data_IF_991853327049
#
_entry.id   IF_991853327049
#
_cell.length_a   1.000
_cell.length_b   1.000
_cell.length_c   1.000
_cell.angle_alpha   90.00
_cell.angle_beta   90.00
_cell.angle_gamma   90.00
#
_symmetry.space_group_name_H-M   'P 1'
#
loop_
_entity.id
_entity.type
_entity.pdbx_description
1 polymer ?
#
# COMPACT_ATOMS: atom_id res chain seq x y z
N UNK A 1 5.76 40.83 -6.81
CA UNK A 1 6.83 39.48 -6.44
C UNK A 1 7.20 39.05 -4.68
N UNK A 2 6.16 37.80 -4.90
CA UNK A 2 5.95 37.22 -3.52
C UNK A 2 6.20 35.41 -3.67
N UNK A 3 7.55 35.30 -3.24
CA UNK A 3 7.92 34.39 -3.00
C UNK A 3 7.22 33.15 -2.19
N UNK A 4 6.98 32.29 -2.70
CA UNK A 4 6.24 31.30 -1.31
C UNK A 4 7.28 30.00 -0.79
N UNK A 5 7.84 30.54 0.62
CA UNK A 5 9.09 29.94 1.05
C UNK A 5 8.43 28.89 2.48
N UNK A 6 7.53 28.21 1.38
CA UNK A 6 7.16 27.14 2.37
C UNK A 6 6.91 25.72 1.84
N UNK A 7 8.24 25.18 1.35
CA UNK A 7 8.19 24.01 0.82
C UNK A 7 8.84 23.14 1.97
N UNK A 8 7.87 23.06 2.86
CA UNK A 8 8.10 22.22 4.88
C UNK A 8 8.64 20.62 4.12
N UNK A 9 9.54 20.64 3.95
CA UNK A 9 10.86 19.35 4.30
C UNK A 9 9.45 18.50 4.64
N UNK A 10 9.16 17.73 3.67
CA UNK A 10 7.97 16.00 4.20
C UNK A 10 9.08 15.51 4.34
N UNK A 11 9.50 14.86 6.00
CA UNK A 11 10.77 13.88 6.44
C UNK A 11 10.71 12.98 5.36
N UNK A 12 11.23 12.74 5.02
CA UNK A 12 11.85 11.35 4.11
C UNK A 12 12.45 10.08 4.63
N UNK A 13 12.30 10.20 6.39
CA UNK A 13 12.68 9.27 7.08
C UNK A 13 11.58 8.77 7.69
N UNK A 14 10.81 8.05 6.58
CA UNK A 14 9.74 6.76 7.06
C UNK A 14 10.48 5.81 7.49
N UNK A 15 10.76 5.31 8.11
CA UNK A 15 10.90 4.07 8.74
C UNK A 15 9.50 3.42 9.14
N UNK A 16 9.41 2.36 9.02
CA UNK A 16 7.53 2.30 8.55
C UNK A 16 7.32 1.53 10.11
N UNK A 17 6.82 1.94 11.08
CA UNK A 17 6.78 2.37 12.43
C UNK A 17 5.46 1.28 11.82
N UNK A 18 5.26 0.09 11.58
CA UNK A 18 4.03 -0.91 11.49
C UNK A 18 4.17 -1.85 12.81
N UNK A 19 3.12 -1.79 13.85
CA UNK A 19 3.48 -2.36 15.12
C UNK A 19 3.73 -4.16 14.71
N UNK A 20 4.35 -4.73 15.93
CA UNK A 20 4.59 -5.95 15.04
C UNK A 20 3.54 -6.84 15.04
N UNK A 21 2.44 -6.81 15.94
CA UNK A 21 1.19 -7.48 15.94
C UNK A 21 0.34 -7.53 14.47
N UNK A 22 0.25 -5.84 13.97
CA UNK A 22 -0.48 -5.89 12.67
C UNK A 22 0.54 -6.78 11.62
N UNK A 23 2.17 -6.80 11.56
CA UNK A 23 2.74 -7.31 10.85
C UNK A 23 2.34 -9.07 10.25
N UNK A 24 2.07 -9.66 11.81
CA UNK A 24 2.05 -10.76 11.84
C UNK A 24 0.78 -11.31 11.26
N UNK A 25 -0.42 -10.43 11.78
CA UNK A 25 -2.00 -10.58 11.31
C UNK A 25 -1.79 -10.12 10.16
N UNK A 26 -1.20 -9.25 9.38
CA UNK A 26 -1.02 -8.94 8.06
C UNK A 26 -0.44 -10.43 7.00
N UNK A 27 0.45 -10.87 7.18
CA UNK A 27 1.39 -12.14 7.14
C UNK A 27 0.41 -13.22 6.93
N UNK A 28 -0.03 -13.27 8.04
CA UNK A 28 -1.09 -14.74 8.37
C UNK A 28 -2.66 -14.39 7.14
N UNK A 29 -2.48 -13.15 7.26
CA UNK A 29 -3.90 -13.13 6.01
C UNK A 29 -3.42 -13.58 4.67
N UNK A 30 -1.97 -12.85 4.29
CA UNK A 30 -1.67 -13.11 2.96
C UNK A 30 -1.24 -14.42 2.71
N UNK A 31 -0.84 -15.16 3.58
CA UNK A 31 -0.64 -16.46 3.66
C UNK A 31 -1.32 -17.36 2.95
N UNK A 32 -2.56 -17.19 4.11
CA UNK A 32 -4.32 -18.05 3.41
C UNK A 32 -4.65 -17.34 2.15
N UNK A 33 -4.23 -16.58 1.45
CA UNK A 33 -4.67 -15.74 -0.24
C UNK A 33 -3.52 -16.78 -0.99
N UNK A 34 -1.83 -16.79 -0.18
CA UNK A 34 -1.05 -17.17 -1.32
C UNK A 34 -0.65 -18.32 -0.95
N UNK A 35 -1.56 -19.50 -0.85
CA UNK A 35 -0.96 -20.60 -0.14
C UNK A 35 0.18 -21.38 -0.96
N UNK A 36 0.61 -21.07 -2.30
CA UNK A 36 1.60 -21.68 -2.68
C UNK A 36 3.13 -20.59 -2.56
N UNK A 37 3.05 -19.65 -2.17
CA UNK A 37 4.19 -18.75 -1.48
C UNK A 37 4.71 -19.30 -0.40
N UNK A 38 6.01 -19.55 -0.09
CA UNK A 38 6.31 -19.79 1.25
C UNK A 38 7.53 -19.03 1.78
N UNK A 39 7.88 -17.84 0.37
CA UNK A 39 9.18 -17.48 0.72
C UNK A 39 8.79 -16.19 1.85
N UNK A 40 9.13 -16.28 2.79
CA UNK A 40 8.84 -15.40 3.69
C UNK A 40 10.26 -13.70 3.80
N UNK A 41 11.14 -13.92 2.82
CA UNK A 41 11.75 -13.00 2.69
C UNK A 41 10.64 -11.76 1.88
N UNK A 42 10.08 -12.63 0.68
CA UNK A 42 9.32 -11.76 -0.37
C UNK A 42 8.12 -11.80 0.26
N UNK A 43 7.29 -12.17 1.18
CA UNK A 43 6.16 -12.12 2.04
C UNK A 43 6.55 -10.73 2.76
N UNK A 44 7.54 -10.66 3.06
CA UNK A 44 7.98 -9.75 3.93
C UNK A 44 7.92 -8.08 3.09
N UNK A 45 9.18 -8.41 2.21
CA UNK A 45 9.35 -7.22 0.90
C UNK A 45 7.84 -6.46 0.71
N UNK A 46 6.86 -7.91 -0.07
CA UNK A 46 5.60 -6.99 -0.41
C UNK A 46 5.09 -6.35 0.67
N UNK A 47 4.98 -7.02 2.00
CA UNK A 47 4.00 -6.28 3.19
C UNK A 47 4.71 -5.05 3.09
N UNK A 48 6.58 -4.92 3.32
CA UNK A 48 7.16 -3.20 3.38
C UNK A 48 6.36 -2.17 2.13
N UNK A 49 6.68 -2.65 1.09
CA UNK A 49 5.97 -1.55 -0.15
C UNK A 49 5.01 -1.65 0.11
N UNK A 50 3.77 -2.20 0.12
CA UNK A 50 2.45 -1.93 0.10
C UNK A 50 2.50 -1.43 1.74
N UNK A 51 2.99 -1.30 2.60
CA UNK A 51 2.80 -0.55 4.09
C UNK A 51 3.20 0.76 3.37
N UNK A 52 4.37 1.33 3.09
CA UNK A 52 5.26 2.46 2.65
C UNK A 52 4.51 2.82 1.37
N UNK A 53 3.09 2.50 0.98
CA UNK A 53 2.56 3.10 -0.25
C UNK A 53 1.14 3.21 0.63
N UNK A 54 0.86 2.67 1.55
CA UNK A 54 -0.36 3.13 2.34
C UNK A 54 -0.58 3.87 3.16
N UNK A 55 0.90 4.19 4.05
CA UNK A 55 1.88 5.50 4.49
C UNK A 55 1.65 6.93 3.94
N UNK A 56 1.78 6.40 2.12
CA UNK A 56 2.07 7.68 1.31
C UNK A 56 0.83 8.25 1.07
N UNK A 57 -0.21 7.49 0.77
CA UNK A 57 -1.78 7.46 0.47
C UNK A 57 -2.60 8.66 1.21
N UNK A 58 -2.46 7.77 2.72
CA UNK A 58 -2.93 8.11 3.68
C UNK A 58 -2.63 9.37 4.52
N UNK A 59 -1.07 9.70 4.32
CA UNK A 59 -0.36 10.69 4.92
C UNK A 59 -0.31 10.23 6.37
N UNK A 60 0.15 9.53 6.50
CA UNK A 60 0.04 9.06 8.10
C UNK A 60 1.07 8.41 8.17
N UNK A 61 2.28 8.48 9.43
CA UNK A 61 3.21 8.29 9.98
C UNK A 61 3.56 6.01 10.52
N UNK A 62 1.75 6.33 10.95
CA UNK A 62 1.82 5.05 11.76
C UNK A 62 0.88 4.32 11.16
N UNK A 63 0.82 2.61 10.97
CA UNK A 63 -0.54 2.06 10.24
C UNK A 63 -0.73 1.38 11.10
N UNK A 64 -2.20 1.61 11.44
CA UNK A 64 -3.11 1.05 13.01
C UNK A 64 -3.72 -0.07 12.19
N UNK A 65 -3.68 -1.42 13.02
CA UNK A 65 -3.85 -2.55 13.32
C UNK A 65 -5.31 -2.50 12.29
N UNK A 66 -6.40 -1.79 12.25
CA UNK A 66 -7.21 -1.91 11.09
C UNK A 66 -7.23 -2.03 9.60
N UNK A 67 -5.49 -1.39 9.86
CA UNK A 67 -5.24 -2.00 7.65
C UNK A 67 -4.80 -2.97 7.58
N UNK A 68 -4.33 -4.18 8.49
CA UNK A 68 -3.91 -5.29 8.51
C UNK A 68 -4.52 -6.09 7.15
N UNK A 69 -5.82 -6.06 6.85
CA UNK A 69 -6.40 -6.30 5.70
C UNK A 69 -6.59 -5.74 4.50
N UNK A 70 -6.18 -4.37 4.61
CA UNK A 70 -6.00 -3.66 3.80
C UNK A 70 -4.52 -3.89 3.02
N UNK A 71 -3.39 -3.90 3.59
CA UNK A 71 -2.25 -3.69 3.69
C UNK A 71 -1.94 -5.61 3.13
N UNK A 72 -2.79 -6.49 3.83
CA UNK A 72 -2.67 -7.79 3.06
C UNK A 72 -3.46 -7.76 1.42
N UNK A 73 -4.27 -7.13 1.08
CA UNK A 73 -5.18 -7.34 0.15
C UNK A 73 -3.97 -6.62 -1.01
N UNK A 74 -3.24 -5.48 -0.39
CA UNK A 74 -2.64 -4.72 -1.25
C UNK A 74 -1.07 -5.31 -1.73
N UNK A 75 -0.64 -6.13 -0.89
CA UNK A 75 0.64 -7.00 -1.26
C UNK A 75 0.52 -8.28 -1.78
N UNK A 76 -0.73 -8.78 -1.70
CA UNK A 76 -1.53 -10.10 -3.30
C UNK A 76 -1.65 -8.93 -4.65
N UNK A 77 -1.92 -7.95 -4.61
CA UNK A 77 -2.14 -7.65 -5.97
C UNK A 77 -0.99 -7.64 -6.49
N UNK A 78 0.58 -6.81 -5.61
CA UNK A 78 1.88 -6.73 -5.99
C UNK A 78 2.59 -7.76 -6.16
N UNK A 79 2.02 -9.05 -5.54
CA UNK A 79 2.43 -10.81 -5.86
C UNK A 79 2.13 -10.84 -7.50
N UNK A 80 0.72 -10.44 -7.44
CA UNK A 80 0.22 -10.75 -8.70
C UNK A 80 1.02 -10.09 -9.80
N UNK A 81 1.28 -8.97 -9.94
CA UNK A 81 1.83 -8.66 -10.55
C UNK A 81 3.42 -8.72 -10.72
N UNK A 82 4.25 -8.87 -10.06
CA UNK A 82 5.39 -9.64 -10.44
C UNK A 82 5.22 -10.77 -10.95
N UNK A 83 4.04 -11.48 -10.92
CA UNK A 83 4.05 -13.01 -11.79
C UNK A 83 3.87 -12.17 -13.40
N UNK A 84 2.93 -11.35 -13.32
CA UNK A 84 2.44 -11.15 -15.08
C UNK A 84 3.31 -10.23 -16.01
N UNK A 85 4.53 -10.16 -15.26
CA UNK A 85 5.54 -9.33 -16.40
C UNK A 85 6.21 -9.74 -17.28
N UNK A 86 5.84 -12.03 -17.12
CA UNK A 86 6.09 -12.85 -18.25
C UNK A 86 4.84 -13.08 -19.09
N UNK A 87 4.22 -12.51 -18.77
CA UNK A 87 2.69 -12.73 -19.79
C UNK A 87 2.07 -11.58 -20.54
N UNK A 88 2.40 -10.54 -20.27
CA UNK A 88 1.99 -9.72 -20.80
C UNK A 88 2.46 -9.18 -22.44
N UNK A 89 3.47 -9.99 -22.46
CA UNK A 89 3.60 -10.36 -23.84
C UNK A 89 2.80 -11.66 -25.09
N UNK A 90 1.34 -11.96 -24.41
CA UNK A 90 1.10 -13.00 -24.70
C UNK A 90 -0.58 -12.91 -24.15
N UNK A 91 -1.29 -11.69 -24.54
CA UNK A 91 -2.41 -11.63 -24.39
C UNK A 91 -3.28 -10.83 -25.71
N UNK A 92 -2.67 -11.28 -27.19
CA UNK A 92 -3.66 -10.86 -28.29
C UNK A 92 -5.03 -11.37 -28.49
N UNK A 93 -6.11 -11.12 -27.89
CA UNK A 93 -7.41 -11.33 -27.47
C UNK A 93 -8.53 -10.87 -27.04
N UNK A 94 -8.80 -9.81 -26.97
CA UNK A 94 -9.92 -8.81 -27.09
C UNK A 94 -11.01 -8.92 -25.82
N UNK A 95 -10.65 -9.24 -24.59
CA UNK A 95 -10.91 -8.73 -23.06
C UNK A 95 -9.50 -7.79 -22.71
N UNK A 96 -9.74 -6.25 -22.79
CA UNK A 96 -9.06 -4.94 -21.82
C UNK A 96 -9.91 -5.56 -20.20
N UNK A 97 -9.40 -6.29 -19.63
CA UNK A 97 -9.06 -5.92 -18.04
C UNK A 97 -8.69 -4.68 -18.05
N UNK A 98 -9.09 -4.05 -17.43
CA UNK A 98 -8.65 -2.71 -16.82
C UNK A 98 -7.24 -3.42 -16.04
N UNK A 99 -6.11 -2.65 -16.84
CA UNK A 99 -4.90 -2.85 -16.24
C UNK A 99 -4.55 -1.94 -15.41
N UNK A 100 -5.08 -1.04 -15.22
CA UNK A 100 -4.68 0.24 -14.87
C UNK A 100 -4.81 0.13 -12.77
N UNK A 101 -3.60 -0.74 -12.39
CA UNK A 101 -3.35 -0.57 -10.71
C UNK A 101 -4.32 -0.92 -10.31
N UNK A 102 -3.92 0.17 -8.59
CA UNK A 102 -4.91 -0.86 -7.51
C UNK A 102 -6.38 -0.50 -7.69
N UNK A 103 -7.13 -2.16 -7.37
CA UNK A 103 -8.83 -1.97 -7.40
C UNK A 103 -9.06 -0.81 -7.25
N UNK A 104 -10.09 -0.15 -7.45
CA UNK A 104 -11.10 1.12 -6.96
C UNK A 104 -11.56 0.89 -5.56
N UNK A 105 -12.19 -0.41 -5.37
CA UNK A 105 -12.95 -0.61 -4.08
C UNK A 105 -11.27 -0.35 -3.04
N UNK A 106 -9.96 -0.79 -3.28
CA UNK A 106 -9.07 -0.88 -2.38
C UNK A 106 -8.74 0.52 -2.46
N UNK A 107 -9.09 1.45 -3.09
CA UNK A 107 -8.63 3.26 -3.63
C UNK A 107 -9.53 3.86 -2.71
N UNK A 108 -10.69 3.35 -2.72
CA UNK A 108 -11.85 3.95 -1.69
C UNK A 108 -11.61 3.61 -0.58
N UNK A 109 -11.25 2.72 0.01
CA UNK A 109 -11.03 2.48 1.19
C UNK A 109 -9.89 3.28 1.88
N UNK A 110 -8.66 3.11 1.19
CA UNK A 110 -7.53 4.10 1.40
C UNK A 110 -7.65 5.43 1.74
N UNK A 111 -8.87 5.92 0.80
CA UNK A 111 -9.38 7.26 0.71
C UNK A 111 -10.18 7.25 2.13
N UNK A 112 -10.87 6.74 2.32
CA UNK A 112 -11.92 6.78 3.76
C UNK A 112 -10.67 7.02 4.83
N UNK A 113 -9.24 6.52 5.06
CA UNK A 113 -8.64 6.32 6.49
C UNK A 113 -8.03 7.52 5.97
N UNK A 114 -7.94 8.30 4.95
CA UNK A 114 -6.88 9.69 4.75
C UNK A 114 -7.17 10.44 5.76
N UNK A 115 -6.12 11.16 6.43
CA UNK A 115 -6.69 12.21 7.01
C UNK A 115 -6.54 12.98 6.59
N UNK A 116 -8.01 14.12 7.09
CA UNK A 116 -7.83 14.96 7.05
C UNK A 116 -6.94 16.06 7.27
N UNK A 117 -6.51 16.96 6.26
CA UNK A 117 -5.32 18.51 6.74
C UNK A 117 -6.47 19.27 7.03
N UNK A 118 -6.98 19.34 8.62
CA UNK A 118 -7.45 20.05 9.03
C UNK A 118 -5.71 21.57 9.59
N UNK A 119 -6.08 22.37 8.52
CA UNK A 119 -4.81 23.76 9.12
C UNK A 119 -5.17 24.23 10.74
N UNK A 120 -4.30 23.63 11.69
CA UNK A 120 -4.26 24.35 13.20
C UNK A 120 -4.36 26.24 13.10
N UNK A 121 -5.87 26.19 13.50
CA UNK A 121 -6.02 27.33 13.73
C UNK A 121 -4.96 28.01 14.59
N UNK A 122 -4.22 28.74 14.26
CA UNK A 122 -3.43 29.22 15.45
C UNK A 122 -3.76 30.37 16.18
N UNK A 123 -4.45 30.40 17.60
CA UNK A 123 -4.98 31.28 18.25
C UNK A 123 -4.09 32.70 18.14
#
# INVERSE_FOLDING_TARGET
MRQPKNARQIPLGRGAAMTGDTLNTAKNMLQKRLPDEQDAELLNSLLSEAALTLLSLTHREQLPAGMAGLLSRLSAVYYNRLGLEGENLRKEGSVQMAMDGVPDDILREIRAWRLAWVPKCVP
#
